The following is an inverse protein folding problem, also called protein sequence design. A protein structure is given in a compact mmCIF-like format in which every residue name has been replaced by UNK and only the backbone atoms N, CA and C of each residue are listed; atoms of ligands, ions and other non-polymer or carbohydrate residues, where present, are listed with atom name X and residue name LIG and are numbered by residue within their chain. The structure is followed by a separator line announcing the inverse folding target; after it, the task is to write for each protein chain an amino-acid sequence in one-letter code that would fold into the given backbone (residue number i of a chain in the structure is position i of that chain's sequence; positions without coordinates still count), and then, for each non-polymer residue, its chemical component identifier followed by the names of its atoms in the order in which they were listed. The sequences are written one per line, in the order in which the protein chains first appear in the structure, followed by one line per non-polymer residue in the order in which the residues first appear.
data_IF_797789756048
#
_entry.id   IF_797789756048
#
_cell.length_a   1.000
_cell.length_b   1.000
_cell.length_c   1.000
_cell.angle_alpha   90.00
_cell.angle_beta   90.00
_cell.angle_gamma   90.00
#
_symmetry.space_group_name_H-M   'P 1'
#
loop_
_entity.id
_entity.type
_entity.pdbx_description
1 polymer ?
#
# COMPACT_ATOMS: atom_id res chain seq x y z
N UNK A 1 -11.28 5.52 -6.47
CA UNK A 1 -10.62 4.25 -7.31
C UNK A 1 -10.59 3.43 -7.29
N UNK A 2 -10.76 2.88 -8.06
CA UNK A 2 -10.13 1.59 -8.56
C UNK A 2 -9.19 0.50 -8.61
N UNK A 3 -8.73 -0.43 -8.23
CA UNK A 3 -7.49 -0.93 -8.99
C UNK A 3 -7.69 -1.34 -10.47
N UNK A 4 -8.09 -1.30 -10.94
CA UNK A 4 -8.14 -0.95 -12.17
C UNK A 4 -7.49 -0.04 -12.76
N UNK A 5 -7.42 1.30 -12.60
CA UNK A 5 -6.87 2.34 -12.74
C UNK A 5 -5.42 2.14 -12.93
N UNK A 6 -4.77 1.27 -12.05
CA UNK A 6 -4.07 0.93 -11.38
C UNK A 6 -2.82 -0.06 -12.10
N UNK A 7 -3.42 -0.90 -12.88
CA UNK A 7 -2.74 -1.57 -13.66
C UNK A 7 -3.06 -3.17 -12.96
N UNK A 8 -3.83 -3.17 -12.27
CA UNK A 8 -4.51 -4.39 -11.57
C UNK A 8 -4.52 -5.61 -12.24
N UNK A 9 -4.43 -6.77 -11.75
CA UNK A 9 -4.68 -8.02 -12.71
C UNK A 9 -6.28 -7.88 -12.80
N UNK A 10 -6.89 -8.12 -14.14
CA UNK A 10 -8.37 -8.05 -14.20
C UNK A 10 -9.30 -9.16 -13.15
N UNK A 11 -8.43 -9.95 -12.18
CA UNK A 11 -9.93 -10.33 -11.46
C UNK A 11 -9.33 -9.16 -10.06
N UNK A 12 -8.85 -8.63 -10.06
CA UNK A 12 -9.00 -7.84 -9.00
C UNK A 12 -9.13 -6.07 -8.84
N UNK A 13 -9.37 -6.15 -10.68
CA UNK A 13 -9.86 -4.32 -11.19
C UNK A 13 -11.29 -3.50 -10.42
N UNK A 14 -11.82 -5.09 -9.23
CA UNK A 14 -13.29 -3.76 -8.88
C UNK A 14 -12.95 -3.59 -7.04
N UNK A 15 -11.27 -3.63 -6.70
CA UNK A 15 -10.95 -4.23 -5.88
C UNK A 15 -10.86 -2.04 -5.08
N UNK A 16 -10.73 -1.68 -4.18
CA UNK A 16 -10.34 -0.13 -4.27
C UNK A 16 -9.63 0.34 -3.56
N UNK A 17 -9.68 1.55 -3.91
CA UNK A 17 -8.19 2.05 -3.73
C UNK A 17 -7.67 2.68 -2.63
N UNK A 18 -7.11 3.25 -1.92
CA UNK A 18 -7.01 4.46 -0.66
C UNK A 18 -5.76 4.98 -0.72
N UNK A 19 -5.28 5.75 -0.12
CA UNK A 19 -4.07 6.37 -0.29
C UNK A 19 -3.98 6.49 1.48
N UNK A 20 -2.73 6.58 1.04
CA UNK A 20 -1.42 6.32 2.60
C UNK A 20 -1.55 7.58 3.56
N UNK A 21 -2.09 7.28 5.07
CA UNK A 21 -2.38 8.98 5.13
C UNK A 21 -0.94 9.27 5.52
N UNK A 22 0.60 8.15 5.38
CA UNK A 22 1.49 8.91 5.65
C UNK A 22 2.40 9.50 4.74
N UNK A 23 2.48 8.87 3.34
CA UNK A 23 3.02 9.05 2.39
C UNK A 23 2.33 9.32 1.12
N UNK A 24 1.09 9.06 1.29
CA UNK A 24 0.07 10.28 0.51
C UNK A 24 0.09 9.13 -0.91
N UNK A 25 0.36 7.82 -1.06
CA UNK A 25 0.10 7.11 -2.37
C UNK A 25 -0.35 6.10 -2.30
N UNK A 26 -1.13 5.73 -3.35
CA UNK A 26 -2.47 4.77 -3.48
C UNK A 26 -2.15 3.76 -2.61
N UNK A 27 -2.74 2.76 -2.65
CA UNK A 27 -2.53 1.54 -1.66
C UNK A 27 -3.37 0.55 -1.83
N UNK A 28 -3.24 -1.20 -1.56
CA UNK A 28 -4.70 -1.68 -1.30
C UNK A 28 -3.90 -2.61 -0.70
N UNK A 29 -5.45 -2.86 0.48
CA UNK A 29 -5.47 -3.68 1.48
C UNK A 29 -5.96 -5.41 0.80
N UNK A 30 -4.91 -6.25 1.30
CA UNK A 30 -5.31 -7.53 1.05
C UNK A 30 -4.74 -8.72 2.34
N UNK A 31 -5.37 -9.49 2.06
CA UNK A 31 -5.53 -10.55 3.29
C UNK A 31 -4.19 -11.16 3.01
N UNK A 32 -2.78 -11.80 3.60
CA UNK A 32 -2.21 -12.81 3.35
C UNK A 32 -2.57 -14.20 3.67
N UNK A 33 -1.89 -15.14 3.56
CA UNK A 33 -1.62 -16.50 3.46
C UNK A 33 -2.24 -16.96 5.56
N UNK A 34 -1.70 -15.98 6.09
CA UNK A 34 -2.04 -16.37 7.66
C UNK A 34 -3.37 -15.26 7.66
N UNK A 35 -4.31 -14.77 6.65
CA UNK A 35 -5.68 -14.08 6.85
C UNK A 35 -5.05 -13.18 7.42
N UNK A 36 -3.86 -12.45 7.84
CA UNK A 36 -3.50 -11.09 8.31
C UNK A 36 -3.77 -10.11 7.20
N UNK A 37 -3.94 -8.70 7.59
CA UNK A 37 -4.05 -7.64 6.66
C UNK A 37 -2.43 -7.33 6.15
N UNK A 38 -2.64 -6.98 4.76
CA UNK A 38 -0.86 -6.45 4.29
C UNK A 38 -1.34 -5.20 4.19
N UNK A 39 -0.61 -4.49 3.81
CA UNK A 39 -0.79 -3.14 2.51
C UNK A 39 0.17 -3.53 1.43
N UNK A 40 -1.03 -3.20 0.24
CA UNK A 40 0.03 -3.57 -1.13
C UNK A 40 0.14 -2.17 -1.73
N UNK A 41 0.86 -2.40 -2.77
CA UNK A 41 0.63 -1.44 -3.92
C UNK A 41 -0.67 -1.67 -4.58
N UNK A 42 -1.17 -0.74 -5.07
CA UNK A 42 -2.77 -0.24 -6.20
C UNK A 42 -2.62 -1.38 -6.85
N UNK A 43 -1.73 -1.41 -7.59
CA UNK A 43 -1.50 -2.80 -9.03
C UNK A 43 -1.18 -4.36 -8.14
N UNK A 44 -1.51 -4.49 -6.78
CA UNK A 44 -1.26 -5.92 -6.40
C UNK A 44 -0.10 -6.95 -6.53
N UNK A 45 0.83 -5.80 -7.20
CA UNK A 45 2.38 -6.56 -7.75
C UNK A 45 3.20 -6.97 -6.14
N UNK A 46 2.64 -6.08 -5.29
CA UNK A 46 4.19 -6.38 -4.43
C UNK A 46 3.32 -5.36 -2.99
N UNK A 47 4.35 -5.19 -2.04
CA UNK A 47 4.19 -4.92 -0.86
C UNK A 47 3.97 -3.56 -1.34
N UNK A 48 3.35 -2.21 -0.28
CA UNK A 48 3.49 -1.00 -0.19
C UNK A 48 5.03 -0.58 0.97
N UNK A 49 5.46 0.43 0.36
CA UNK A 49 6.92 0.33 1.08
C UNK A 49 6.47 1.84 1.45
N UNK A 50 6.48 2.61 2.60
CA UNK A 50 6.11 4.07 3.04
C UNK A 50 7.45 4.56 3.38
N UNK A 51 8.14 5.27 2.28
CA UNK A 51 9.25 5.84 2.66
C UNK A 51 9.71 6.78 3.62
N UNK A 52 8.54 7.29 3.35
CA UNK A 52 8.38 8.54 4.37
C UNK A 52 8.62 8.43 5.67
N UNK A 53 7.85 7.31 6.13
CA UNK A 53 8.29 7.02 7.25
C UNK A 53 9.57 6.83 8.08
N UNK A 54 10.49 6.06 7.11
CA UNK A 54 12.00 6.11 7.47
C UNK A 54 12.55 6.79 7.36
N UNK A 55 12.58 7.97 6.58
CA UNK A 55 13.10 9.10 6.90
C UNK A 55 13.16 9.67 7.68
N UNK A 56 11.99 10.46 8.12
CA UNK A 56 12.17 11.42 9.70
C UNK A 56 12.20 10.45 10.67
N UNK A 57 12.26 9.41 10.77
CA UNK A 57 11.58 9.16 12.14
C UNK A 57 13.41 8.98 12.43
N UNK A 58 14.19 7.81 11.61
CA UNK A 58 15.24 7.80 12.50
C UNK A 58 15.52 8.43 12.78
N UNK A 59 16.10 9.49 12.13
CA UNK A 59 17.06 10.49 12.94
C UNK A 59 16.43 11.33 13.75
N UNK A 60 15.76 11.81 14.04
CA UNK A 60 14.97 11.99 14.99
C UNK A 60 14.82 11.29 16.42
N UNK A 61 15.13 9.94 16.52
CA UNK A 61 14.76 9.76 17.58
C UNK A 61 16.22 9.65 18.29
N UNK A 62 16.85 8.84 17.63
CA UNK A 62 17.82 9.46 18.16
C UNK A 62 18.06 9.77 19.08
N UNK A 63 17.93 10.26 19.50
CA UNK A 63 18.23 10.71 20.24
C UNK A 63 18.39 10.08 20.93
#
# INVERSE_FOLDING_TARGET
MKAKEFGAPEELWNEDITFCNRCGEPIAFAKDENDKWVIMRPDFKGRHNCKMINIRREEKWGE
#
